data_IF_342679809623
#
_entry.id   IF_342679809623
#
_cell.length_a   1.000
_cell.length_b   1.000
_cell.length_c   1.000
_cell.angle_alpha   90.00
_cell.angle_beta   90.00
_cell.angle_gamma   90.00
#
_symmetry.space_group_name_H-M   'P 1'
#
loop_
_entity.id
_entity.type
_entity.pdbx_description
1 polymer ?
#
# COMPACT_ATOMS: atom_id res chain seq x y z
N UNK A 1 -14.38 15.78 34.03
CA UNK A 1 -14.14 17.27 34.38
C UNK A 1 -14.26 17.53 36.22
N UNK A 2 -15.14 17.36 37.01
CA UNK A 2 -15.02 17.60 38.70
C UNK A 2 -13.20 16.76 39.37
N UNK A 3 -12.62 16.12 39.38
CA UNK A 3 -11.68 14.97 39.27
C UNK A 3 -10.28 15.95 38.62
N UNK A 4 -10.65 16.25 37.34
CA UNK A 4 -9.49 16.43 36.97
C UNK A 4 -8.92 18.18 36.66
N UNK A 5 -10.38 18.94 36.60
CA UNK A 5 -10.07 20.34 36.67
C UNK A 5 -10.40 21.02 35.48
N UNK A 6 -9.50 20.50 33.92
CA UNK A 6 -9.15 20.94 32.98
C UNK A 6 -9.72 19.87 32.06
N UNK A 7 -10.42 20.27 30.87
CA UNK A 7 -10.87 19.22 30.00
C UNK A 7 -9.33 18.72 29.45
N UNK A 8 -8.44 19.66 28.67
CA UNK A 8 -7.23 18.41 28.64
C UNK A 8 -6.52 17.45 29.63
N UNK A 9 -6.46 18.08 31.24
CA UNK A 9 -6.10 17.22 31.67
C UNK A 9 -6.78 15.61 32.04
N UNK A 10 -8.22 15.84 31.09
CA UNK A 10 -8.96 14.05 30.99
C UNK A 10 -7.88 13.43 29.75
N UNK A 11 -7.78 14.19 28.41
CA UNK A 11 -7.04 13.73 27.70
C UNK A 11 -5.24 13.38 27.74
N UNK A 12 -4.77 14.29 28.13
CA UNK A 12 -3.03 14.29 29.11
C UNK A 12 -2.84 12.98 30.04
N UNK A 13 -3.83 13.23 31.08
CA UNK A 13 -3.49 11.75 32.03
C UNK A 13 -4.68 10.88 31.36
N UNK A 14 -5.60 10.49 32.08
CA UNK A 14 -6.43 9.27 31.67
C UNK A 14 -6.41 8.33 30.40
N UNK A 15 -6.62 9.79 29.63
CA UNK A 15 -6.84 8.70 28.25
C UNK A 15 -5.46 8.52 27.69
N UNK A 16 -4.13 9.42 27.69
CA UNK A 16 -3.11 8.91 27.26
C UNK A 16 -2.55 8.35 28.11
N UNK A 17 -2.64 7.91 29.11
CA UNK A 17 -2.44 6.98 30.02
C UNK A 17 -2.83 5.22 29.40
N UNK A 18 -4.33 5.45 29.11
CA UNK A 18 -4.86 4.38 28.44
C UNK A 18 -3.69 4.29 27.34
N UNK A 19 -3.45 4.47 26.34
CA UNK A 19 -3.00 4.48 25.09
C UNK A 19 -1.42 4.40 25.32
N UNK A 20 -1.20 5.19 25.88
CA UNK A 20 0.28 4.26 26.42
C UNK A 20 0.46 2.96 26.60
N UNK A 21 -0.55 2.63 27.86
CA UNK A 21 -0.78 1.22 27.83
C UNK A 21 -1.17 0.08 26.76
N UNK A 22 -2.39 0.96 25.79
CA UNK A 22 -2.21 0.10 24.44
C UNK A 22 -1.07 0.20 23.98
N UNK A 23 -0.12 1.40 23.91
CA UNK A 23 0.99 1.51 23.15
C UNK A 23 1.90 -0.14 23.68
N UNK A 24 2.05 0.24 24.63
CA UNK A 24 3.28 -0.61 25.00
C UNK A 24 2.73 -2.00 24.87
N UNK A 25 1.55 -3.24 25.14
CA UNK A 25 1.38 -3.90 24.77
C UNK A 25 0.89 -4.41 23.35
N UNK A 26 0.68 -3.46 22.87
CA UNK A 26 0.88 -3.74 21.11
C UNK A 26 2.54 -3.75 21.10
N UNK A 27 3.56 -2.90 21.82
CA UNK A 27 4.98 -3.87 21.45
C UNK A 27 5.22 -4.83 21.88
N UNK A 28 4.81 -5.33 22.98
CA UNK A 28 4.88 -6.63 23.27
C UNK A 28 4.77 -7.56 22.45
N UNK A 29 3.34 -7.26 21.55
CA UNK A 29 2.58 -8.39 20.69
C UNK A 29 1.66 -9.21 21.43
N UNK A 30 1.02 -8.99 22.55
CA UNK A 30 0.13 -8.47 23.48
C UNK A 30 -1.43 -8.12 23.24
N UNK A 31 -1.22 -7.40 22.22
CA UNK A 31 -2.64 -6.38 21.84
C UNK A 31 -2.41 -6.52 19.88
N UNK A 32 -3.23 -6.58 19.74
CA UNK A 32 -3.09 -6.59 17.65
C UNK A 32 -3.68 -5.61 17.09
N UNK A 33 -3.35 -5.00 16.22
CA UNK A 33 -4.16 -3.69 15.63
C UNK A 33 -5.56 -3.61 15.40
N UNK A 34 -6.38 -4.47 15.28
CA UNK A 34 -7.80 -4.73 15.49
C UNK A 34 -8.30 -3.72 16.75
N UNK A 35 -7.62 -4.36 18.38
CA UNK A 35 -7.35 -3.96 19.37
C UNK A 35 -7.18 -2.29 19.49
N UNK A 36 -6.27 -2.02 19.01
CA UNK A 36 -5.90 -0.53 18.95
C UNK A 36 -6.66 0.30 18.34
N UNK A 37 -7.00 -0.26 17.02
CA UNK A 37 -8.35 0.41 16.45
C UNK A 37 -9.59 0.70 17.37
N UNK A 38 -9.92 -0.20 17.55
CA UNK A 38 -10.97 -0.26 18.50
C UNK A 38 -10.50 1.01 19.99
N UNK A 39 -9.28 0.67 20.39
CA UNK A 39 -9.26 1.53 21.43
C UNK A 39 -9.19 3.09 21.08
N UNK A 40 -8.51 3.61 20.06
CA UNK A 40 -8.34 4.18 19.12
C UNK A 40 -10.20 5.18 18.66
N UNK A 41 -11.05 4.25 18.51
CA UNK A 41 -12.30 4.91 18.74
C UNK A 41 -12.74 4.74 19.85
N UNK A 42 -12.78 4.61 21.08
CA UNK A 42 -13.03 5.29 22.23
C UNK A 42 -12.03 6.68 22.85
N UNK A 43 -10.88 6.53 22.04
CA UNK A 43 -10.33 7.94 22.57
C UNK A 43 -11.10 8.93 21.52
N UNK A 44 -11.00 8.73 20.40
CA UNK A 44 -11.95 9.88 19.42
C UNK A 44 -13.10 10.10 20.18
N UNK A 45 -14.02 9.08 20.62
CA UNK A 45 -15.73 9.25 21.32
C UNK A 45 -15.04 10.34 22.18
N UNK A 46 -14.19 10.06 23.34
CA UNK A 46 -13.84 10.52 24.30
C UNK A 46 -13.39 12.34 24.28
N UNK A 47 -12.95 12.39 23.24
CA UNK A 47 -12.02 13.68 22.77
C UNK A 47 -13.20 14.27 22.00
N UNK A 48 -14.15 13.77 21.54
CA UNK A 48 -15.21 14.68 20.65
C UNK A 48 -16.20 15.06 21.51
N UNK A 49 -15.88 14.37 22.54
CA UNK A 49 -17.20 14.94 24.02
C UNK A 49 -16.39 16.11 24.63
N UNK A 50 -15.27 16.05 24.37
CA UNK A 50 -14.34 16.76 25.69
C UNK A 50 -14.02 18.65 24.59
N UNK A 51 -14.61 18.58 23.11
CA UNK A 51 -13.71 19.10 22.23
C UNK A 51 -14.55 20.67 22.77
N UNK A 52 -15.93 20.75 22.91
CA UNK A 52 -16.91 21.86 23.05
C UNK A 52 -15.70 23.02 24.26
N UNK A 53 -15.69 21.99 25.33
CA UNK A 53 -15.02 22.48 26.44
C UNK A 53 -13.83 22.93 26.76
N UNK A 54 -12.47 22.04 25.45
CA UNK A 54 -11.44 22.61 24.93
C UNK A 54 -11.15 23.80 24.15
N UNK A 55 -11.87 23.79 23.20
CA UNK A 55 -12.69 25.46 22.46
C UNK A 55 -13.00 26.06 23.25
N UNK A 56 -13.58 26.60 23.76
CA UNK A 56 -13.87 27.40 25.52
C UNK A 56 -12.61 27.21 26.56
N UNK A 57 -11.79 26.44 26.26
CA UNK A 57 -10.13 26.39 27.37
C UNK A 57 -9.62 27.37 25.90
N UNK A 58 -9.48 27.02 25.32
CA UNK A 58 -8.21 27.79 24.05
C UNK A 58 -8.06 29.28 23.89
N UNK A 59 -9.70 29.63 23.73
CA UNK A 59 -9.97 30.86 24.13
C UNK A 59 -9.25 31.75 24.81
N UNK A 60 -8.88 31.25 26.08
CA UNK A 60 -8.09 31.50 27.34
C UNK A 60 -6.94 31.07 27.29
N UNK A 61 -6.03 30.28 26.61
CA UNK A 61 -4.75 29.96 26.30
C UNK A 61 -4.14 28.82 25.58
N UNK A 62 -3.47 29.35 24.82
CA UNK A 62 -2.99 28.67 23.57
C UNK A 62 -2.22 27.16 24.06
N UNK A 63 -2.32 26.27 23.73
CA UNK A 63 -1.92 25.18 24.21
C UNK A 63 -0.85 24.22 22.96
N UNK A 64 0.76 23.52 23.76
CA UNK A 64 1.72 22.92 23.25
C UNK A 64 1.29 21.63 22.76
N UNK A 65 1.09 20.98 20.95
CA UNK A 65 0.95 19.59 20.86
C UNK A 65 1.99 18.99 20.68
N UNK A 66 2.05 17.69 20.26
CA UNK A 66 3.19 16.60 20.42
C UNK A 66 3.89 16.92 18.67
N UNK A 67 3.17 17.11 18.06
CA UNK A 67 3.67 17.13 16.65
C UNK A 67 2.71 17.49 15.31
N UNK A 68 3.16 17.91 14.54
CA UNK A 68 1.75 17.75 13.19
C UNK A 68 2.27 17.26 12.38
N UNK A 69 1.49 15.97 11.63
CA UNK A 69 2.09 15.40 10.59
C UNK A 69 0.98 15.43 9.34
N UNK A 70 1.44 15.95 8.11
CA UNK A 70 0.71 15.54 7.06
C UNK A 70 0.85 14.27 6.76
N UNK A 71 -0.40 13.80 5.94
CA UNK A 71 -0.47 12.64 5.36
C UNK A 71 -0.89 12.60 4.17
N UNK A 72 -0.29 11.91 2.92
CA UNK A 72 -1.19 11.45 1.58
C UNK A 72 -0.30 10.22 0.71
N UNK A 73 -1.93 10.08 -0.09
CA UNK A 73 -1.32 9.00 -1.38
C UNK A 73 -1.39 9.96 -1.87
N UNK A 74 0.14 9.59 -2.84
CA UNK A 74 0.31 10.53 -4.02
C UNK A 74 -0.14 10.13 -4.97
N UNK A 75 -0.11 11.44 -6.18
CA UNK A 75 -0.49 11.44 -7.62
C UNK A 75 -0.50 9.98 -8.03
N UNK A 76 -1.89 10.11 -8.93
CA UNK A 76 -2.47 9.06 -9.34
C UNK A 76 -2.26 7.00 -8.87
N UNK A 77 -2.02 7.28 -7.22
CA UNK A 77 -2.49 6.27 -6.65
C UNK A 77 -3.95 6.81 -5.46
N UNK A 78 -4.65 5.64 -5.29
CA UNK A 78 -6.48 5.44 -4.79
C UNK A 78 -6.10 5.38 -3.45
N UNK A 79 -5.33 4.08 -3.17
CA UNK A 79 -4.97 3.13 -1.90
C UNK A 79 -4.51 3.73 -0.73
N UNK A 80 -5.49 3.81 0.13
CA UNK A 80 -5.16 4.50 1.39
C UNK A 80 -5.36 3.98 2.37
N UNK A 81 -6.04 2.78 3.30
CA UNK A 81 -6.16 1.54 4.26
C UNK A 81 -4.92 1.87 4.89
N UNK A 82 -3.45 1.23 4.06
CA UNK A 82 -2.31 1.49 5.36
C UNK A 82 -1.96 3.07 5.59
N UNK A 83 -2.13 4.13 4.89
CA UNK A 83 -2.17 5.69 5.08
C UNK A 83 -3.21 5.79 6.38
N UNK A 84 -4.40 5.32 6.88
CA UNK A 84 -5.59 5.75 7.47
C UNK A 84 -5.14 4.78 8.80
N UNK A 85 -4.50 3.72 8.60
CA UNK A 85 -3.74 2.81 9.94
C UNK A 85 -3.04 4.09 10.25
N UNK A 86 -2.01 4.21 9.92
CA UNK A 86 -0.57 5.16 10.10
C UNK A 86 -1.17 6.21 11.21
N UNK A 87 -2.40 6.85 10.40
CA UNK A 87 -3.04 8.35 10.41
C UNK A 87 -3.61 7.78 12.53
N UNK A 88 -4.62 6.74 11.88
CA UNK A 88 -4.77 6.53 13.38
C UNK A 88 -3.99 6.31 14.45
N UNK A 89 -3.21 5.12 14.04
CA UNK A 89 -1.77 5.01 15.22
C UNK A 89 -1.25 6.66 15.46
N UNK A 90 -0.62 7.40 14.63
CA UNK A 90 -0.43 8.82 15.16
C UNK A 90 -1.16 9.39 16.08
N UNK A 91 -2.62 9.67 15.83
CA UNK A 91 -3.77 10.50 16.43
C UNK A 91 -3.91 9.57 17.97
N UNK A 92 -3.89 8.54 17.87
CA UNK A 92 -3.52 7.41 19.15
C UNK A 92 -2.49 7.74 20.31
N UNK A 93 -1.12 8.51 19.42
CA UNK A 93 -0.29 9.14 20.34
C UNK A 93 -0.47 10.75 20.55
N UNK A 94 -0.90 11.15 20.69
CA UNK A 94 -1.06 12.41 20.51
C UNK A 94 -0.81 13.75 19.62
N UNK A 95 -0.45 12.84 18.29
CA UNK A 95 0.25 13.65 16.92
C UNK A 95 -1.04 14.21 16.58
N UNK A 96 -1.40 15.50 16.22
CA UNK A 96 -2.28 15.58 14.81
C UNK A 96 -1.88 15.38 13.72
N UNK A 97 -2.85 14.63 12.70
CA UNK A 97 -2.41 14.58 11.82
C UNK A 97 -3.57 15.17 10.37
N UNK A 98 -3.17 15.68 9.79
CA UNK A 98 -3.66 16.33 8.55
C UNK A 98 -3.94 15.04 7.34
N UNK A 99 -4.81 14.31 7.06
CA UNK A 99 -5.08 13.79 5.78
C UNK A 99 -5.38 13.60 5.04
N UNK A 100 -4.98 14.52 3.38
CA UNK A 100 -5.49 14.84 2.30
C UNK A 100 -6.13 13.78 1.66
N UNK A 101 -5.80 12.91 1.85
CA UNK A 101 -6.89 11.50 1.02
C UNK A 101 -6.04 10.98 -0.31
N UNK A 102 -6.30 10.71 -1.57
CA UNK A 102 -5.64 10.17 -2.73
C UNK A 102 -5.41 10.97 -3.89
N UNK A 103 -4.52 9.80 -4.72
CA UNK A 103 -4.03 11.13 -5.58
C UNK A 103 -3.55 12.27 -5.91
N UNK A 104 -2.78 12.58 -4.51
CA UNK A 104 -2.65 14.09 -4.05
C UNK A 104 -1.26 14.73 -5.04
N UNK A 105 -1.42 15.28 -5.81
CA UNK A 105 -0.49 16.38 -6.43
C UNK A 105 0.74 17.11 -5.84
N UNK A 106 1.75 16.83 -5.88
CA UNK A 106 2.68 17.02 -5.22
C UNK A 106 2.83 18.89 -4.89
N UNK A 107 2.39 19.28 -5.37
CA UNK A 107 2.40 20.92 -5.22
C UNK A 107 1.56 21.80 -4.13
N UNK A 108 0.13 20.50 -4.31
CA UNK A 108 -0.44 20.36 -3.06
C UNK A 108 -0.11 20.39 -1.84
N UNK A 109 0.33 19.25 -1.49
CA UNK A 109 0.96 18.19 -0.62
C UNK A 109 2.12 19.29 -0.15
N UNK A 110 3.01 20.46 -0.91
CA UNK A 110 4.03 20.87 -0.21
C UNK A 110 3.18 22.54 -0.03
N UNK A 111 2.03 23.18 -0.61
CA UNK A 111 1.41 23.93 0.06
C UNK A 111 0.64 23.93 0.95
N UNK A 112 -0.19 22.96 1.61
CA UNK A 112 -0.89 22.31 2.54
C UNK A 112 0.16 22.10 3.66
N UNK A 113 1.51 21.26 3.67
CA UNK A 113 2.39 21.59 4.46
C UNK A 113 3.17 22.98 5.15
N UNK A 114 2.74 23.85 4.34
CA UNK A 114 2.95 25.40 5.02
C UNK A 114 1.76 25.66 5.33
N UNK A 115 0.71 25.82 5.28
CA UNK A 115 -0.80 26.20 6.08
C UNK A 115 -0.70 25.34 7.41
N UNK A 116 -0.34 23.89 7.05
CA UNK A 116 -1.18 23.08 8.76
C UNK A 116 0.09 23.59 8.86
N UNK A 117 1.66 24.44 8.59
CA UNK A 117 3.18 24.23 9.66
C UNK A 117 2.89 22.89 9.93
N UNK A 118 3.28 22.08 9.10
CA UNK A 118 3.58 20.41 9.19
C UNK A 118 4.85 20.39 10.07
N UNK A 119 5.41 19.52 10.73
CA UNK A 119 6.64 18.87 11.71
C UNK A 119 7.59 18.26 10.65
N UNK A 120 6.37 16.78 9.65
CA UNK A 120 6.98 16.31 8.96
C UNK A 120 5.54 15.92 7.73
N UNK A 121 6.17 15.31 6.81
CA UNK A 121 5.18 14.95 5.57
C UNK A 121 5.19 13.37 5.05
N UNK A 122 4.21 13.05 5.58
CA UNK A 122 3.96 11.73 5.17
C UNK A 122 3.20 11.06 3.58
N UNK A 123 4.27 9.96 3.08
CA UNK A 123 3.89 10.11 1.77
C UNK A 123 3.48 8.45 1.65
N UNK A 124 1.97 8.20 0.72
CA UNK A 124 1.92 6.71 0.72
C UNK A 124 2.03 6.29 -0.58
N UNK A 125 1.93 4.49 -0.90
CA UNK A 125 1.79 4.35 -2.19
C UNK A 125 1.53 2.45 -2.42
N UNK A 126 1.30 2.76 -3.39
CA UNK A 126 0.54 0.96 -3.38
C UNK A 126 0.85 0.60 -4.95
N UNK A 127 1.12 1.52 -5.76
CA UNK A 127 1.63 0.79 -7.29
C UNK A 127 2.93 1.24 -7.70
N UNK A 128 3.69 0.78 -9.01
CA UNK A 128 5.13 1.15 -9.23
C UNK A 128 5.18 2.62 -9.53
N UNK A 129 4.10 3.39 -10.22
CA UNK A 129 4.09 4.79 -10.86
C UNK A 129 4.27 5.54 -9.49
N UNK A 130 3.76 5.49 -8.58
CA UNK A 130 3.93 5.65 -6.92
C UNK A 130 5.04 6.25 -6.53
N UNK A 131 6.04 5.39 -6.64
CA UNK A 131 7.84 5.37 -6.61
C UNK A 131 8.49 6.88 -7.20
N UNK A 132 7.95 6.99 -8.56
CA UNK A 132 8.33 7.80 -9.55
C UNK A 132 7.81 9.66 -8.86
N UNK A 133 6.51 9.44 -8.04
CA UNK A 133 5.83 10.61 -7.54
C UNK A 133 6.60 11.19 -6.51
N UNK A 134 6.63 9.84 -5.82
CA UNK A 134 7.57 10.39 -4.14
C UNK A 134 8.87 10.82 -4.23
N UNK A 135 9.89 10.26 -5.89
CA UNK A 135 11.04 10.92 -6.02
C UNK A 135 10.39 12.51 -6.90
N UNK A 136 9.42 12.81 -7.37
CA UNK A 136 8.86 14.03 -7.68
C UNK A 136 9.06 15.05 -6.34
N UNK A 137 8.29 14.15 -5.55
CA UNK A 137 7.96 15.03 -4.20
C UNK A 137 9.46 15.49 -3.82
N UNK A 138 10.31 14.75 -3.56
CA UNK A 138 11.74 15.01 -2.91
C UNK A 138 12.36 15.94 -3.59
N UNK A 139 12.13 16.17 -4.79
CA UNK A 139 12.73 16.78 -5.60
C UNK A 139 12.44 18.05 -5.50
N UNK A 140 10.76 18.21 -5.47
CA UNK A 140 10.16 19.70 -5.27
C UNK A 140 10.38 20.15 -3.81
N UNK A 141 10.58 19.24 -2.87
CA UNK A 141 10.59 18.98 -1.55
C UNK A 141 12.26 19.95 -1.54
N UNK A 142 13.22 19.69 -2.14
CA UNK A 142 14.40 20.42 -2.21
C UNK A 142 14.68 21.15 -2.77
N UNK A 143 13.88 21.41 -3.95
CA UNK A 143 13.97 23.34 -4.95
C UNK A 143 13.24 24.20 -3.66
N UNK A 144 12.16 23.70 -3.27
CA UNK A 144 11.76 24.65 -2.47
C UNK A 144 12.41 24.66 -0.77
N UNK A 145 13.34 24.22 -0.91
CA UNK A 145 14.18 24.38 0.43
C UNK A 145 13.37 23.99 1.93
N UNK A 146 12.69 22.60 1.79
CA UNK A 146 12.07 22.51 2.44
C UNK A 146 13.04 21.77 3.79
N UNK A 147 13.16 21.56 4.88
CA UNK A 147 13.72 21.08 6.13
C UNK A 147 13.41 20.48 7.08
N UNK A 148 11.70 19.83 6.34
CA UNK A 148 11.08 19.02 7.41
C UNK A 148 11.40 17.62 6.83
N UNK A 149 11.39 16.51 7.97
CA UNK A 149 11.33 15.06 7.50
C UNK A 149 10.42 14.64 6.60
N UNK A 150 10.62 13.48 5.71
CA UNK A 150 9.56 12.93 4.61
C UNK A 150 9.73 11.71 5.17
N UNK A 151 9.10 11.33 5.35
CA UNK A 151 8.86 9.78 5.43
C UNK A 151 7.64 9.08 4.73
N UNK A 152 8.33 7.98 3.87
CA UNK A 152 7.82 7.15 2.98
C UNK A 152 7.55 5.67 3.24
N UNK A 153 5.95 5.91 2.73
CA UNK A 153 5.83 4.03 3.33
C UNK A 153 4.51 3.47 2.20
N UNK A 154 4.14 2.39 2.29
CA UNK A 154 3.40 1.73 1.67
C UNK A 154 3.86 0.49 0.19
N UNK A 155 3.14 -0.17 -0.06
CA UNK A 155 3.42 -1.19 -0.38
C UNK A 155 4.48 -1.98 -1.49
N UNK A 156 4.56 -0.93 -2.48
CA UNK A 156 5.68 -0.48 -3.48
C UNK A 156 7.08 -0.06 -3.13
N UNK A 157 7.14 0.64 -1.41
CA UNK A 157 7.97 1.37 -1.24
C UNK A 157 8.97 -0.26 -0.18
N UNK A 158 10.60 0.45 -0.63
CA UNK A 158 11.05 -0.52 0.33
C UNK A 158 12.33 0.88 1.15
N UNK A 159 13.11 0.11 1.84
CA UNK A 159 14.45 0.76 2.71
C UNK A 159 15.74 0.88 1.34
N UNK A 160 16.06 -0.20 0.62
CA UNK A 160 16.69 -0.02 -0.65
C UNK A 160 16.14 0.48 -1.30
N UNK A 161 15.04 0.80 -1.85
CA UNK A 161 14.52 1.82 -2.75
C UNK A 161 14.38 3.12 -2.41
N UNK A 162 13.96 3.26 -1.16
CA UNK A 162 14.23 4.78 -0.72
C UNK A 162 15.70 5.34 -0.60
N UNK A 163 16.49 4.76 0.32
CA UNK A 163 17.58 4.98 0.25
C UNK A 163 18.55 5.47 -1.37
N UNK A 164 17.98 4.36 -2.48
CA UNK A 164 19.17 4.68 -3.47
C UNK A 164 18.43 5.31 -4.79
N UNK A 165 16.78 5.71 -4.55
CA UNK A 165 15.94 6.65 -5.46
C UNK A 165 15.41 8.14 -5.48
N UNK A 166 15.19 7.84 -3.69
CA UNK A 166 14.55 9.01 -3.12
C UNK A 166 15.42 9.92 -2.29
N UNK A 167 15.91 9.39 -1.69
CA UNK A 167 16.73 9.77 -0.58
C UNK A 167 17.92 10.91 -1.13
N UNK A 168 18.49 10.74 -2.18
CA UNK A 168 19.56 11.50 -2.81
C UNK A 168 18.71 12.66 -3.01
N UNK A 169 17.30 13.10 -4.03
CA UNK A 169 16.69 14.06 -4.01
C UNK A 169 16.23 14.81 -3.33
N UNK A 170 16.42 14.91 -2.11
CA UNK A 170 16.60 15.89 -0.99
C UNK A 170 17.36 16.15 0.24
N UNK A 171 17.67 16.76 0.34
CA UNK A 171 18.88 17.62 1.04
C UNK A 171 18.55 17.61 3.20
N UNK A 172 16.90 17.23 3.17
CA UNK A 172 16.43 17.10 4.28
C UNK A 172 16.38 15.63 4.76
N UNK A 173 16.14 15.15 5.84
CA UNK A 173 15.67 13.57 6.60
C UNK A 173 14.42 12.90 5.65
N UNK A 174 15.17 11.49 4.72
CA UNK A 174 13.97 10.89 4.49
C UNK A 174 14.14 9.63 5.20
N UNK A 175 13.22 9.00 5.34
CA UNK A 175 12.90 7.90 6.48
C UNK A 175 11.85 7.10 5.87
N UNK A 176 12.30 5.54 5.50
CA UNK A 176 11.50 4.48 5.13
C UNK A 176 10.91 3.87 6.58
N UNK A 177 9.48 4.31 6.37
CA UNK A 177 8.45 3.49 7.86
C UNK A 177 7.82 2.07 6.83
N UNK A 178 8.48 0.88 7.66
CA UNK A 178 7.65 -0.12 6.92
C UNK A 178 6.14 -0.28 7.41
N UNK A 179 5.41 -0.09 8.61
CA UNK A 179 4.04 -0.10 8.74
C UNK A 179 3.82 0.48 10.18
N UNK A 180 2.31 1.04 10.52
CA UNK A 180 1.97 1.27 11.54
C UNK A 180 2.61 1.20 12.95
N UNK A 181 2.82 -0.13 13.07
CA UNK A 181 3.57 -0.34 14.12
C UNK A 181 5.36 0.82 14.45
N UNK A 182 5.78 0.55 13.74
CA UNK A 182 6.64 1.46 13.55
C UNK A 182 6.56 2.81 13.23
N UNK A 183 5.61 3.53 12.40
CA UNK A 183 5.40 4.65 12.79
C UNK A 183 5.63 5.45 13.81
N UNK A 184 4.87 4.98 14.70
CA UNK A 184 5.22 6.32 16.49
C UNK A 184 6.41 6.26 16.74
N UNK A 185 7.35 5.21 16.51
CA UNK A 185 8.73 5.25 17.03
C UNK A 185 9.35 6.24 16.17
N UNK A 186 9.50 6.03 15.09
CA UNK A 186 10.01 6.82 14.44
C UNK A 186 10.02 8.50 14.14
N UNK A 187 8.57 8.88 14.67
CA UNK A 187 7.78 10.11 14.89
C UNK A 187 8.31 10.55 16.26
N UNK A 188 8.52 9.90 16.99
CA UNK A 188 9.04 10.25 18.73
C UNK A 188 10.42 10.68 19.18
N UNK A 189 11.00 10.09 17.67
CA UNK A 189 12.42 9.92 17.99
C UNK A 189 12.83 11.19 16.69
N UNK A 190 12.55 11.87 15.60
CA UNK A 190 12.37 12.89 14.63
C UNK A 190 11.69 13.81 15.78
N UNK A 191 11.11 13.92 16.33
CA UNK A 191 10.20 14.83 17.38
C UNK A 191 11.09 15.33 18.66
N UNK A 192 12.33 14.82 19.24
CA UNK A 192 12.51 14.13 20.47
C UNK A 192 14.43 15.28 20.00
N UNK A 193 14.86 16.76 20.26
CA UNK A 193 16.13 16.79 20.26
C UNK A 193 17.15 15.73 20.68
N UNK A 194 16.76 15.34 21.97
CA UNK A 194 17.56 14.23 22.57
C UNK A 194 18.33 13.20 21.26
N UNK A 195 17.28 12.74 20.58
CA UNK A 195 17.13 11.42 20.21
C UNK A 195 17.55 11.98 18.33
N UNK A 196 17.23 12.52 18.24
CA UNK A 196 17.00 13.13 16.44
C UNK A 196 18.67 13.15 16.01
N UNK A 197 19.40 13.80 16.39
CA UNK A 197 20.71 13.63 15.59
C UNK A 197 21.54 12.28 15.79
N UNK A 198 21.01 11.45 16.81
CA UNK A 198 22.09 10.06 16.60
C UNK A 198 21.11 8.88 15.87
N UNK A 199 19.41 9.34 15.67
CA UNK A 199 18.54 8.58 15.20
C UNK A 199 18.72 8.98 13.09
N UNK A 200 19.36 10.19 13.25
CA UNK A 200 19.67 10.57 11.89
C UNK A 200 20.47 10.12 11.15
N UNK A 201 21.70 10.58 12.20
CA UNK A 201 22.95 9.89 11.92
C UNK A 201 22.92 8.60 11.33
N UNK A 202 22.61 7.48 12.52
CA UNK A 202 22.42 5.90 11.97
C UNK A 202 21.32 5.63 10.77
N UNK A 203 20.21 6.63 10.14
CA UNK A 203 19.34 6.25 9.27
C UNK A 203 20.53 6.68 7.95
N UNK A 204 21.09 7.83 8.07
CA UNK A 204 22.29 7.84 6.76
C UNK A 204 23.27 7.27 6.50
N UNK A 205 23.77 6.57 7.75
CA UNK A 205 24.61 5.55 7.29
C UNK A 205 23.74 4.25 7.16
N UNK A 206 22.72 3.85 7.75
CA UNK A 206 21.84 2.69 7.08
C UNK A 206 21.99 2.99 5.05
N UNK A 207 21.25 4.05 5.27
CA UNK A 207 21.18 4.67 3.88
C UNK A 207 22.78 4.20 2.75
N UNK A 208 23.36 4.48 3.62
CA UNK A 208 24.56 4.76 2.73
C UNK A 208 25.21 3.15 2.58
N UNK A 209 25.21 2.23 3.87
CA UNK A 209 25.56 1.19 3.41
C UNK A 209 24.66 0.24 2.48
N UNK A 210 23.37 0.52 2.34
CA UNK A 210 21.87 0.38 1.09
C UNK A 210 22.81 0.93 0.00
N UNK A 211 23.17 1.82 -0.29
CA UNK A 211 23.45 2.48 -1.38
C UNK A 211 24.69 1.34 -2.33
N UNK A 212 25.37 1.63 -1.36
CA UNK A 212 27.26 0.44 -1.50
C UNK A 212 26.78 -0.78 -1.68
N UNK A 213 26.12 -1.46 -0.88
CA UNK A 213 26.21 -2.92 -1.53
C UNK A 213 24.80 -2.85 -2.87
N UNK A 214 23.76 -1.71 -2.98
CA UNK A 214 23.57 -2.03 -4.46
C UNK A 214 24.42 -1.22 -5.52
N UNK A 215 25.01 -0.96 -5.01
CA UNK A 215 26.16 -0.33 -6.18
C UNK A 215 26.99 -1.86 -6.24
N UNK A 216 27.45 -2.61 -5.46
CA UNK A 216 28.22 -3.91 -5.54
C UNK A 216 27.26 -4.93 -6.24
N UNK A 217 26.63 -5.09 -6.37
CA UNK A 217 25.11 -6.27 -6.68
C UNK A 217 25.20 -5.94 -8.17
N UNK A 218 25.79 -4.78 -9.05
CA UNK A 218 26.06 -4.74 -10.21
C UNK A 218 24.43 -5.42 -10.96
N UNK A 219 24.21 -4.76 -12.42
CA UNK A 219 23.47 -5.22 -13.12
C UNK A 219 24.01 -6.75 -13.48
N UNK A 220 23.15 -7.75 -13.04
CA UNK A 220 23.25 -9.33 -13.66
C UNK A 220 23.62 -8.95 -15.46
N UNK A 221 24.27 -9.40 -15.52
CA UNK A 221 24.55 -9.62 -17.05
C UNK A 221 23.07 -10.14 -17.64
N UNK A 222 22.80 -9.38 -18.90
CA UNK A 222 21.64 -9.48 -19.36
C UNK A 222 21.74 -10.07 -20.69
N UNK A 223 20.96 -11.18 -21.58
CA UNK A 223 21.15 -11.60 -23.05
C UNK A 223 20.89 -10.24 -24.19
N UNK A 224 21.04 -10.21 -25.02
CA UNK A 224 20.33 -9.69 -26.26
C UNK A 224 19.03 -10.28 -26.27
N UNK A 225 18.38 -9.03 -26.79
CA UNK A 225 17.02 -9.74 -26.73
C UNK A 225 16.54 -10.69 -28.08
N UNK A 226 17.47 -10.85 -28.89
CA UNK A 226 17.29 -11.79 -30.22
C UNK A 226 17.97 -13.05 -29.01
N UNK A 227 18.77 -13.67 -28.34
CA UNK A 227 19.61 -14.63 -27.80
C UNK A 227 18.40 -15.13 -26.58
N UNK A 228 17.41 -14.30 -25.88
CA UNK A 228 16.36 -14.48 -25.43
C UNK A 228 15.38 -14.76 -26.11
N UNK A 229 14.72 -14.36 -27.37
CA UNK A 229 13.79 -14.28 -28.28
C UNK A 229 14.13 -16.17 -29.18
N UNK A 230 15.59 -16.70 -28.93
CA UNK A 230 15.84 -17.98 -28.96
C UNK A 230 15.67 -18.64 -28.49
N UNK A 231 16.11 -18.66 -27.22
CA UNK A 231 15.26 -19.80 -25.63
C UNK A 231 14.19 -19.15 -25.44
N UNK A 232 13.42 -18.75 -26.07
CA UNK A 232 11.70 -18.45 -25.94
C UNK A 232 10.97 -20.25 -25.34
N UNK A 233 9.76 -19.87 -24.76
CA UNK A 233 9.23 -21.12 -24.28
C UNK A 233 8.70 -22.14 -25.74
N UNK A 234 9.11 -23.69 -25.58
CA UNK A 234 8.93 -24.27 -26.93
C UNK A 234 7.66 -25.01 -26.63
N UNK A 235 6.60 -24.77 -27.45
CA UNK A 235 4.98 -25.33 -27.51
C UNK A 235 5.53 -25.84 -28.43
N UNK A 236 4.67 -27.16 -28.96
CA UNK A 236 4.31 -27.70 -30.40
C UNK A 236 3.07 -27.45 -30.33
N UNK A 237 3.08 -26.60 -31.20
CA UNK A 237 1.58 -26.42 -31.76
C UNK A 237 0.80 -27.01 -32.75
N UNK A 238 1.67 -27.85 -33.29
CA UNK A 238 0.99 -28.98 -34.12
C UNK A 238 0.16 -29.98 -34.36
N UNK A 239 0.41 -30.57 -32.66
CA UNK A 239 -0.25 -31.56 -31.87
C UNK A 239 -1.22 -30.77 -31.02
N UNK A 240 -1.72 -29.45 -30.51
CA UNK A 240 -2.28 -28.88 -29.64
C UNK A 240 -4.22 -28.10 -29.74
N UNK A 241 -4.63 -29.03 -29.58
CA UNK A 241 -5.90 -28.46 -29.76
C UNK A 241 -6.41 -27.11 -28.71
N UNK A 242 -6.28 -25.91 -29.17
CA UNK A 242 -6.80 -24.76 -28.09
C UNK A 242 -8.51 -25.11 -27.64
N UNK A 243 -9.13 -24.88 -26.35
CA UNK A 243 -10.06 -25.17 -26.25
C UNK A 243 -11.10 -23.23 -26.56
N UNK A 244 -11.55 -23.65 -27.32
CA UNK A 244 -12.62 -22.53 -27.98
C UNK A 244 -13.61 -21.72 -26.29
N UNK A 245 -13.33 -20.37 -26.41
CA UNK A 245 -14.62 -19.81 -25.55
C UNK A 245 -15.99 -20.01 -26.00
N UNK A 246 -16.66 -20.28 -24.88
CA UNK A 246 -18.61 -20.87 -25.08
C UNK A 246 -18.48 -19.45 -25.90
N UNK A 247 -18.19 -18.06 -25.66
CA UNK A 247 -18.44 -16.78 -26.55
C UNK A 247 -17.57 -15.76 -26.82
N UNK A 248 -17.09 -15.06 -28.11
CA UNK A 248 -16.65 -14.54 -28.55
C UNK A 248 -17.02 -12.88 -28.07
N UNK A 249 -16.10 -11.79 -27.44
CA UNK A 249 -16.42 -10.72 -27.63
C UNK A 249 -16.80 -10.68 -26.04
N UNK A 250 -17.53 -9.23 -25.55
CA UNK A 250 -17.41 -8.97 -24.04
C UNK A 250 -18.70 -8.99 -23.43
N UNK A 251 -19.07 -9.44 -22.32
CA UNK A 251 -20.23 -9.19 -21.59
C UNK A 251 -19.55 -8.21 -19.94
N UNK A 252 -21.05 -7.71 -19.72
CA UNK A 252 -20.87 -6.79 -18.43
C UNK A 252 -22.02 -7.56 -17.58
N UNK A 253 -21.60 -7.60 -16.50
CA UNK A 253 -22.16 -7.94 -15.47
C UNK A 253 -22.41 -6.56 -14.86
N UNK A 254 -23.70 -6.28 -14.34
CA UNK A 254 -23.92 -5.43 -13.68
C UNK A 254 -24.87 -5.26 -12.40
N UNK A 255 -24.57 -5.17 -11.41
CA UNK A 255 -25.68 -5.89 -10.10
C UNK A 255 -25.24 -7.20 -9.95
N UNK A 256 -23.83 -7.67 -9.66
CA UNK A 256 -23.67 -9.43 -9.76
C UNK A 256 -24.50 -9.82 -8.45
N UNK A 257 -24.84 -10.82 -8.25
CA UNK A 257 -25.40 -11.25 -6.41
C UNK A 257 -23.92 -11.23 -5.57
N UNK A 258 -23.79 -10.46 -4.38
CA UNK A 258 -23.23 -10.52 -3.45
C UNK A 258 -22.90 -11.65 -3.03
N UNK A 259 -23.87 -12.18 -2.59
CA UNK A 259 -23.28 -13.79 -2.60
C UNK A 259 -22.84 -14.81 -2.68
N UNK A 260 -22.73 -14.80 -3.67
CA UNK A 260 -22.26 -15.47 -4.83
C UNK A 260 -20.79 -14.81 -4.88
N UNK A 261 -20.09 -14.46 -4.40
CA UNK A 261 -18.91 -13.78 -4.06
C UNK A 261 -18.03 -14.02 -2.77
N UNK A 262 -19.36 -14.31 -1.84
CA UNK A 262 -18.57 -14.47 -0.74
C UNK A 262 -17.66 -15.48 -0.31
N UNK A 263 -18.36 -16.74 -0.76
CA UNK A 263 -17.56 -18.14 -0.75
C UNK A 263 -16.11 -18.13 -1.23
N UNK A 264 -15.69 -17.02 -2.23
CA UNK A 264 -14.51 -16.44 -3.07
C UNK A 264 -13.70 -15.79 -2.37
N UNK A 265 -14.12 -15.40 -1.21
CA UNK A 265 -13.13 -14.35 -0.57
C UNK A 265 -11.84 -15.28 0.26
N UNK A 266 -10.83 -14.94 0.04
CA UNK A 266 -9.79 -15.42 0.80
C UNK A 266 -9.62 -14.24 2.05
N UNK A 267 -9.32 -14.70 3.04
CA UNK A 267 -9.34 -13.71 4.46
C UNK A 267 -8.12 -13.39 4.56
N UNK A 268 -7.06 -15.00 4.11
CA UNK A 268 -5.58 -14.44 4.84
C UNK A 268 -4.83 -12.98 3.93
N UNK A 269 -5.34 -12.38 3.26
CA UNK A 269 -4.89 -10.62 3.04
C UNK A 269 -5.81 -9.75 4.11
N UNK A 270 -7.06 -9.78 4.31
CA UNK A 270 -7.51 -9.28 5.31
C UNK A 270 -7.05 -9.34 6.66
N UNK A 271 -7.13 -10.64 7.09
CA UNK A 271 -6.06 -10.66 8.52
C UNK A 271 -4.55 -9.94 8.01
N UNK A 272 -4.18 -10.06 7.05
CA UNK A 272 -2.51 -9.34 7.23
C UNK A 272 -2.83 -7.78 6.77
N UNK A 273 -4.10 -7.19 6.55
CA UNK A 273 -4.00 -5.95 5.92
C UNK A 273 -4.50 -5.36 7.57
N UNK A 274 -5.14 -6.41 8.52
CA UNK A 274 -4.85 -6.00 10.27
C UNK A 274 -3.68 -6.25 11.05
N UNK A 275 -2.56 -6.77 10.29
CA UNK A 275 -0.95 -6.63 11.19
C UNK A 275 -1.23 -7.92 11.62
N UNK A 276 -2.31 -9.10 11.30
CA UNK A 276 -1.74 -10.80 11.56
C UNK A 276 -1.41 -11.51 10.63
N UNK A 277 -0.63 -11.79 10.90
CA UNK A 277 0.30 -12.61 10.16
C UNK A 277 0.18 -13.91 10.38
N UNK A 278 -0.62 -15.13 9.33
CA UNK A 278 -0.86 -16.50 9.22
C UNK A 278 -1.76 -16.17 8.12
N UNK A 279 -2.37 -17.70 7.61
CA UNK A 279 -3.05 -17.77 6.93
C UNK A 279 -4.79 -18.72 7.08
N UNK A 280 -5.28 -18.18 6.44
CA UNK A 280 -6.87 -18.64 6.94
C UNK A 280 -7.50 -20.06 6.44
N UNK A 281 -7.80 -20.85 7.07
CA UNK A 281 -8.57 -20.77 8.40
C UNK A 281 -7.49 -20.78 9.86
N UNK A 282 -6.36 -21.48 9.43
CA UNK A 282 -5.02 -22.48 10.66
C UNK A 282 -4.98 -20.53 11.29
N UNK A 283 -4.95 -19.11 10.81
CA UNK A 283 -4.35 -18.01 11.75
C UNK A 283 -5.72 -18.52 13.00
N UNK A 284 -7.17 -18.76 12.73
CA UNK A 284 -8.12 -18.82 14.01
C UNK A 284 -7.98 -19.82 14.92
N UNK A 285 -6.78 -20.89 15.08
CA UNK A 285 -6.50 -21.35 15.91
C UNK A 285 -4.95 -21.33 16.30
N UNK A 286 -4.42 -20.41 15.90
CA UNK A 286 -3.02 -19.70 16.46
C UNK A 286 -2.82 -19.87 17.63
N UNK A 287 -1.89 -20.10 18.92
CA UNK A 287 -2.33 -20.29 20.16
C UNK A 287 -2.01 -18.35 20.43
N UNK A 288 -1.08 -17.90 19.83
CA UNK A 288 -1.08 -16.15 20.37
C UNK A 288 -2.52 -15.66 20.10
N UNK A 289 -2.27 -15.43 18.75
CA UNK A 289 -3.04 -14.58 18.27
C UNK A 289 -4.85 -14.63 17.66
N UNK A 290 -4.95 -16.30 17.21
CA UNK A 290 -6.20 -17.34 17.57
C UNK A 290 -7.51 -16.49 17.97
N UNK A 291 -7.62 -16.12 18.99
CA UNK A 291 -8.39 -16.12 19.97
C UNK A 291 -8.99 -14.54 19.30
N UNK A 292 -8.10 -13.35 18.59
CA UNK A 292 -8.45 -12.24 18.38
C UNK A 292 -8.38 -12.37 16.93
N UNK A 293 -8.25 -13.45 15.92
CA UNK A 293 -8.54 -13.52 14.63
C UNK A 293 -10.01 -14.04 14.84
N UNK A 294 -10.54 -14.58 15.40
CA UNK A 294 -11.78 -15.03 15.96
C UNK A 294 -12.47 -13.95 15.59
N UNK A 295 -12.40 -13.27 16.93
CA UNK A 295 -13.20 -11.81 17.01
C UNK A 295 -13.47 -10.49 15.92
N UNK A 296 -12.43 -10.46 15.59
CA UNK A 296 -12.24 -9.57 13.90
C UNK A 296 -12.88 -10.54 13.12
N UNK A 297 -12.80 -12.11 12.32
CA UNK A 297 -13.72 -12.49 11.87
C UNK A 297 -14.65 -12.70 11.82
N UNK A 298 -15.44 -12.10 13.43
CA UNK A 298 -17.01 -12.65 13.66
C UNK A 298 -17.20 -11.06 13.52
N UNK A 299 -16.56 -10.29 13.92
CA UNK A 299 -17.07 -9.13 13.40
C UNK A 299 -17.07 -8.42 12.02
N UNK A 300 -16.06 -9.13 11.12
CA UNK A 300 -16.63 -9.27 9.43
C UNK A 300 -17.63 -9.88 9.41
N UNK A 301 -17.30 -10.88 9.66
CA UNK A 301 -18.71 -11.14 9.09
C UNK A 301 -19.89 -11.18 9.09
N UNK A 302 -19.96 -10.04 10.43
CA UNK A 302 -21.33 -9.53 11.00
C UNK A 302 -21.43 -8.62 9.61
N UNK A 303 -20.86 -8.00 9.72
CA UNK A 303 -20.52 -6.44 8.44
C UNK A 303 -20.96 -6.99 7.24
N UNK A 304 -20.17 -8.52 6.72
CA UNK A 304 -20.52 -9.03 5.56
C UNK A 304 -21.91 -8.86 5.16
N UNK A 305 -22.38 -9.67 6.03
CA UNK A 305 -23.87 -10.40 6.33
C UNK A 305 -25.14 -9.17 6.23
N UNK A 306 -24.28 -8.00 6.54
CA UNK A 306 -24.85 -6.06 6.67
C UNK A 306 -25.38 -5.97 5.48
N UNK A 307 -23.78 -6.11 4.93
CA UNK A 307 -23.63 -5.16 3.30
C UNK A 307 -24.37 -6.09 2.22
N UNK A 308 -24.35 -7.85 2.35
CA UNK A 308 -25.02 -8.55 1.61
C UNK A 308 -26.78 -8.09 1.30
N UNK A 309 -27.15 -7.72 2.79
CA UNK A 309 -28.82 -8.16 3.43
C UNK A 309 -29.14 -6.91 2.80
N UNK A 310 -28.32 -5.59 2.83
CA UNK A 310 -28.97 -4.96 2.66
C UNK A 310 -28.51 -3.91 1.30
N UNK A 311 -27.83 -4.84 0.59
CA UNK A 311 -27.22 -4.55 -1.13
C UNK A 311 -26.57 -3.33 -0.92
N UNK A 312 -25.74 -2.76 0.05
CA UNK A 312 -24.82 -1.53 0.61
C UNK A 312 -23.88 -1.38 -0.40
N UNK A 313 -23.67 -2.03 -1.14
CA UNK A 313 -22.69 -2.18 -2.23
C UNK A 313 -23.19 -2.87 -3.51
N UNK A 314 -22.91 -2.50 -5.15
CA UNK A 314 -23.21 -2.99 -6.13
C UNK A 314 -22.09 -3.78 -6.75
N UNK A 315 -22.21 -5.10 -6.54
CA UNK A 315 -20.79 -5.78 -7.61
C UNK A 315 -21.43 -5.55 -9.21
N UNK A 316 -20.30 -4.91 -9.69
CA UNK A 316 -19.65 -4.88 -11.36
C UNK A 316 -18.43 -5.36 -11.93
N UNK A 317 -18.61 -6.65 -13.15
CA UNK A 317 -17.75 -6.63 -13.66
C UNK A 317 -18.00 -6.41 -15.30
N UNK A 318 -16.58 -6.59 -15.87
CA UNK A 318 -16.72 -7.01 -17.41
C UNK A 318 -15.94 -7.66 -17.93
N UNK A 319 -15.61 -8.57 -18.26
CA UNK A 319 -14.88 -10.04 -19.26
C UNK A 319 -15.30 -10.10 -20.82
N UNK A 320 -14.25 -10.69 -21.43
CA UNK A 320 -14.32 -11.19 -22.08
C UNK A 320 -13.26 -12.70 -22.73
N UNK A 321 -13.70 -12.76 -24.25
CA UNK A 321 -12.49 -13.45 -25.01
C UNK A 321 -12.84 -13.27 -26.37
N UNK A 322 -11.36 -12.92 -26.81
CA UNK A 322 -11.50 -12.72 -27.99
C UNK A 322 -10.30 -13.68 -29.08
N UNK A 323 -10.57 -13.33 -30.05
CA UNK A 323 -9.31 -14.58 -30.77
C UNK A 323 -8.05 -13.35 -31.04
N UNK A 324 -6.82 -14.16 -30.49
CA UNK A 324 -5.43 -14.16 -30.75
C UNK A 324 -4.70 -14.61 -30.95
N UNK A 325 -3.33 -14.66 -31.67
CA UNK A 325 -2.47 -15.00 -31.84
C UNK A 325 -1.10 -14.05 -31.30
N UNK A 326 -0.01 -14.71 -31.24
CA UNK A 326 0.88 -13.74 -30.80
C UNK A 326 2.05 -13.84 -32.00
N UNK A 327 2.67 -12.82 -32.39
CA UNK A 327 3.62 -12.31 -33.47
C UNK A 327 4.74 -11.66 -32.45
N UNK A 328 5.80 -12.57 -32.58
CA UNK A 328 7.03 -12.04 -31.66
C UNK A 328 7.15 -12.34 -30.33
N UNK A 329 6.58 -11.31 -29.50
CA UNK A 329 6.70 -11.48 -28.07
C UNK A 329 5.56 -10.44 -28.00
N UNK A 330 5.09 -10.03 -28.39
CA UNK A 330 3.19 -9.27 -28.39
C UNK A 330 2.15 -10.44 -29.01
N UNK A 331 0.98 -9.54 -28.50
CA UNK A 331 -0.03 -10.79 -28.46
C UNK A 331 -0.96 -9.72 -29.44
N UNK A 332 -1.35 -9.75 -30.57
CA UNK A 332 -2.52 -9.48 -31.46
C UNK A 332 -3.68 -10.10 -31.18
N UNK A 333 -5.05 -9.27 -30.71
CA UNK A 333 -6.16 -9.40 -30.31
C UNK A 333 -7.09 -9.21 -31.65
N UNK A 334 -8.23 -9.90 -32.01
CA UNK A 334 -9.11 -9.84 -32.96
C UNK A 334 -10.71 -9.34 -32.59
N UNK A 335 -11.17 -8.72 -33.64
CA UNK A 335 -12.23 -8.97 -33.36
C UNK A 335 -13.53 -9.71 -33.90
N UNK A 336 -13.38 -10.89 -34.53
CA UNK A 336 -13.50 -12.17 -34.58
C UNK A 336 -12.51 -13.02 -35.14
N UNK A 337 -13.82 -14.34 -35.13
CA UNK A 337 -13.01 -15.70 -35.39
C UNK A 337 -11.98 -15.21 -36.62
N UNK A 338 -12.89 -14.78 -37.65
CA UNK A 338 -11.69 -15.02 -38.89
C UNK A 338 -10.45 -14.07 -39.14
N UNK A 339 -10.38 -13.56 -38.05
CA UNK A 339 -9.38 -12.57 -37.70
C UNK A 339 -9.14 -11.49 -38.89
N UNK A 340 -10.27 -10.71 -39.23
CA UNK A 340 -10.25 -9.89 -40.73
C UNK A 340 -9.28 -8.26 -39.73
N UNK A 341 -9.71 -8.18 -38.84
CA UNK A 341 -9.54 -6.82 -38.08
C UNK A 341 -9.11 -6.95 -36.69
N UNK A 342 -7.58 -6.47 -36.26
CA UNK A 342 -6.98 -6.21 -35.28
C UNK A 342 -7.81 -5.37 -34.22
N UNK A 343 -8.20 -5.67 -33.20
CA UNK A 343 -8.54 -4.44 -32.64
C UNK A 343 -7.32 -4.06 -31.70
N UNK A 344 -6.54 -5.12 -31.14
CA UNK A 344 -5.29 -4.11 -29.89
C UNK A 344 -4.29 -5.19 -30.28
N UNK A 345 -3.02 -4.98 -29.26
CA UNK A 345 -2.49 -5.36 -29.45
C UNK A 345 -1.40 -5.32 -27.77
N UNK A 346 -1.50 -6.55 -27.68
CA UNK A 346 -0.64 -6.37 -26.05
C UNK A 346 0.76 -6.66 -25.86
N UNK A 347 0.85 -5.50 -25.55
CA UNK A 347 2.94 -5.73 -25.55
C UNK A 347 2.89 -6.48 -24.40
N UNK A 348 4.40 -7.26 -24.57
CA UNK A 348 4.76 -8.06 -23.41
C UNK A 348 5.97 -8.27 -23.05
N UNK A 349 6.52 -8.35 -22.18
CA UNK A 349 8.08 -8.43 -21.49
C UNK A 349 8.50 -10.07 -21.87
N UNK A 350 9.85 -10.17 -22.68
CA UNK A 350 10.70 -11.24 -22.42
C UNK A 350 11.95 -10.82 -21.44
N UNK A 351 12.07 -12.60 -20.44
CA UNK A 351 12.71 -12.34 -19.48
C UNK A 351 14.13 -12.11 -20.28
N UNK A 352 15.07 -11.40 -20.00
CA UNK A 352 16.40 -11.29 -20.80
C UNK A 352 17.84 -11.90 -19.83
N UNK A 353 17.48 -12.44 -18.57
CA UNK A 353 18.46 -13.02 -17.68
C UNK A 353 19.05 -14.05 -18.17
N UNK A 354 20.29 -14.20 -17.87
CA UNK A 354 20.57 -15.67 -18.05
C UNK A 354 19.60 -16.79 -17.37
N UNK A 355 19.34 -18.09 -17.81
CA UNK A 355 18.68 -19.13 -17.57
C UNK A 355 19.71 -20.02 -17.57
N UNK A 356 19.43 -21.01 -16.39
CA UNK A 356 20.08 -22.16 -16.51
C UNK A 356 19.15 -23.16 -18.00
N UNK A 357 20.28 -24.42 -18.03
CA UNK A 357 19.81 -25.34 -18.94
C UNK A 357 18.49 -26.22 -19.17
N UNK A 358 17.54 -26.04 -19.84
CA UNK A 358 16.17 -26.75 -19.76
C UNK A 358 15.28 -25.89 -18.95
N UNK A 359 15.75 -24.04 -18.64
CA UNK A 359 15.11 -23.18 -18.41
C UNK A 359 14.45 -21.88 -19.42
N UNK A 360 13.56 -21.84 -19.86
CA UNK A 360 13.43 -20.55 -21.23
C UNK A 360 12.95 -19.28 -20.16
N UNK A 361 13.54 -18.39 -21.49
CA UNK A 361 13.36 -16.76 -21.37
C UNK A 361 11.86 -16.85 -21.50
N UNK A 362 11.49 -16.84 -20.55
CA UNK A 362 9.83 -16.41 -20.60
C UNK A 362 9.51 -14.96 -21.36
N UNK A 363 7.77 -15.04 -22.16
CA UNK A 363 7.53 -13.50 -22.46
C UNK A 363 5.79 -14.50 -22.31
N UNK A 364 4.86 -13.16 -21.87
CA UNK A 364 3.69 -14.01 -22.03
C UNK A 364 2.84 -14.60 -23.33
N UNK A 365 3.48 -13.69 -23.64
CA UNK A 365 3.35 -14.04 -25.80
C UNK A 365 3.29 -15.60 -25.99
N UNK A 366 4.73 -16.69 -25.19
CA UNK A 366 4.62 -17.72 -25.72
C UNK A 366 3.35 -18.65 -25.52
N UNK A 367 2.53 -18.31 -24.69
CA UNK A 367 1.30 -18.84 -24.47
C UNK A 367 -0.10 -18.60 -25.05
N UNK A 368 0.67 -17.80 -26.18
CA UNK A 368 -0.80 -18.16 -27.12
C UNK A 368 -0.11 -18.50 -28.70
N UNK A 369 -0.73 -19.32 -29.39
CA UNK A 369 -0.20 -19.72 -30.86
C UNK A 369 0.42 -18.67 -31.31
N UNK A 370 1.36 -19.00 -32.23
CA UNK A 370 2.02 -17.82 -33.25
C UNK A 370 1.24 -18.33 -34.15
N UNK A 371 1.30 -16.71 -34.61
CA UNK A 371 0.33 -16.60 -36.17
C UNK A 371 1.13 -17.11 -37.23
N UNK A 372 2.36 -17.71 -37.60
CA UNK A 372 2.27 -18.74 -38.43
C UNK A 372 2.39 -20.08 -37.87
N UNK A 373 1.75 -20.40 -37.24
CA UNK A 373 1.31 -22.05 -36.98
C UNK A 373 -0.39 -22.31 -37.48
N UNK A 374 -0.68 -21.11 -37.87
CA UNK A 374 -1.82 -21.28 -38.35
C UNK A 374 -3.21 -21.81 -37.20
N UNK A 375 -3.04 -21.97 -35.69
CA UNK A 375 -4.01 -22.39 -35.01
C UNK A 375 -4.68 -21.31 -34.25
N UNK A 376 -5.69 -21.78 -34.30
CA UNK A 376 -6.66 -20.82 -33.60
C UNK A 376 -6.26 -20.63 -32.04
N UNK A 377 -5.92 -19.47 -31.49
CA UNK A 377 -6.22 -19.23 -30.04
C UNK A 377 -6.82 -18.42 -29.06
N UNK A 378 -6.98 -17.79 -28.08
CA UNK A 378 -7.87 -16.72 -27.34
C UNK A 378 -6.94 -16.37 -26.31
N UNK A 379 -7.70 -15.09 -25.86
CA UNK A 379 -7.03 -14.18 -24.60
C UNK A 379 -8.36 -13.71 -24.30
N UNK A 380 -8.71 -13.61 -22.94
CA UNK A 380 -9.45 -13.14 -22.15
C UNK A 380 -9.39 -11.94 -21.34
#
# INVERSE_FOLDING_TARGET
LEKYGRPLSVIEGPLMDGMNIVGDLFGEGKMFLPQVVKSARVMKKAVAYLLPYLEAEKAKSPQKEAGRVLMATVKGDVHDIGKNIVGVVLNCNGYVVEDMGVMVPANRILEKAKEFKADMIGLSGLITPSLDEMMHVAKEMNRLEFKLPLLIGGATTSKAHTAVKIANHYNGPVLHVLDASKAVGVVRDLMSDKRRPAFLDKNEQDQQTLRESHALRGSKPLKTIEESRQNRTRIDWTNHSTLKPDFIGTKTLNNFPLEDLVPYIDWSPFFHAWEMRGRYPAILDDAIVGSKARELFEDAQKQLKDIVLNRRFTARAVYGFFPAVSTGDDIVVYQDADRSKALTTFHTLRQQIHKPDGQFNHALADFIAPQESGVEDYIG
#
